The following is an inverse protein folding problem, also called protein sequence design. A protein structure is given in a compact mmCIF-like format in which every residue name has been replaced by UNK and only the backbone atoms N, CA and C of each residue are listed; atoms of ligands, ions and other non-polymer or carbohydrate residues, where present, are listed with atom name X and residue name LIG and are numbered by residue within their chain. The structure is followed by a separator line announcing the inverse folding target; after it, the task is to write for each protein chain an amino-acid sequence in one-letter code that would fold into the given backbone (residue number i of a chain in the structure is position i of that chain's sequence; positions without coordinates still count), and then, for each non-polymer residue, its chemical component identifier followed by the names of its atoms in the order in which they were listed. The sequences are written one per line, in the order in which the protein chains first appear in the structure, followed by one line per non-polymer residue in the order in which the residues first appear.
data_IF_349578010826
#
_entry.id   IF_349578010826
#
_cell.length_a   1.000
_cell.length_b   1.000
_cell.length_c   1.000
_cell.angle_alpha   90.00
_cell.angle_beta   90.00
_cell.angle_gamma   90.00
#
_symmetry.space_group_name_H-M   'P 1'
#
loop_
_entity.id
_entity.type
_entity.pdbx_description
1 polymer ?
#
# COMPACT_ATOMS: atom_id res chain seq x y z
N UNK A 1 -7.25 -21.62 4.55
CA UNK A 1 -6.02 -22.19 3.88
C UNK A 1 -6.42 -22.50 2.58
N UNK A 2 -6.07 -21.48 1.22
CA UNK A 2 -5.83 -21.59 0.13
C UNK A 2 -6.65 -22.79 -0.43
N UNK A 3 -7.84 -22.23 -1.27
CA UNK A 3 -8.02 -23.73 -2.32
C UNK A 3 -8.28 -23.37 -3.48
N UNK A 4 -8.82 -24.26 -4.28
CA UNK A 4 -9.24 -24.16 -6.05
C UNK A 4 -10.48 -24.40 -6.09
N UNK A 5 -11.50 -23.39 -6.86
CA UNK A 5 -12.60 -23.60 -7.17
C UNK A 5 -13.16 -24.52 -8.25
N UNK A 6 -13.22 -25.86 -8.65
CA UNK A 6 -12.96 -26.63 -9.71
C UNK A 6 -14.33 -26.42 -10.53
N UNK A 7 -15.58 -26.27 -9.87
CA UNK A 7 -16.74 -26.17 -10.55
C UNK A 7 -16.76 -24.95 -11.42
N UNK A 8 -16.00 -23.84 -11.38
CA UNK A 8 -15.87 -22.22 -11.56
C UNK A 8 -14.49 -22.51 -12.32
N UNK A 9 -13.85 -23.35 -12.62
CA UNK A 9 -12.33 -23.08 -12.93
C UNK A 9 -12.42 -24.02 -14.52
N UNK A 10 -11.73 -24.02 -15.57
CA UNK A 10 -11.60 -24.20 -16.77
C UNK A 10 -10.56 -24.48 -17.60
N UNK A 11 -10.25 -24.65 -19.05
CA UNK A 11 -8.85 -24.92 -19.17
C UNK A 11 -7.62 -23.80 -18.96
N UNK A 12 -8.16 -22.75 -18.93
CA UNK A 12 -7.80 -21.12 -19.28
C UNK A 12 -7.75 -20.38 -18.12
N UNK A 13 -8.69 -20.95 -17.22
CA UNK A 13 -8.83 -19.71 -15.95
C UNK A 13 -8.78 -20.78 -14.73
N UNK A 14 -8.30 -20.29 -13.80
CA UNK A 14 -8.11 -21.03 -12.09
C UNK A 14 -9.26 -19.65 -11.15
N UNK A 15 -9.98 -20.57 -10.74
CA UNK A 15 -10.64 -20.09 -9.63
C UNK A 15 -10.01 -20.11 -8.12
N UNK A 16 -9.41 -19.31 -7.51
CA UNK A 16 -8.89 -19.38 -6.05
C UNK A 16 -10.21 -19.25 -4.74
N UNK A 17 -10.28 -19.53 -4.24
CA UNK A 17 -10.69 -19.15 -2.65
C UNK A 17 -10.57 -19.26 -1.14
N UNK A 18 -10.75 -18.32 -0.47
CA UNK A 18 -10.29 -18.56 0.83
C UNK A 18 -8.77 -17.83 0.56
N UNK A 19 -8.58 -17.02 -0.10
CA UNK A 19 -7.09 -15.88 -0.70
C UNK A 19 -7.12 -15.46 0.54
N UNK A 20 -5.49 -14.99 0.77
CA UNK A 20 -5.57 -14.06 2.28
C UNK A 20 -3.94 -13.86 2.02
N UNK A 21 -3.39 -12.74 2.65
CA UNK A 21 -1.76 -12.56 2.41
C UNK A 21 -0.81 -13.54 2.00
N UNK A 22 -0.98 -14.42 2.72
CA UNK A 22 0.07 -15.77 2.55
C UNK A 22 -0.18 -16.22 1.28
N UNK A 23 -0.81 -16.31 0.89
CA UNK A 23 -1.44 -16.88 -0.80
C UNK A 23 -0.33 -16.03 -2.12
N UNK A 24 0.50 -14.87 -1.57
CA UNK A 24 1.18 -14.31 -2.47
C UNK A 24 2.25 -15.20 -2.57
N UNK A 25 2.50 -15.10 -4.25
CA UNK A 25 3.47 -16.06 -4.62
C UNK A 25 3.51 -16.08 -6.03
N UNK A 26 4.32 -16.62 -6.25
CA UNK A 26 4.55 -17.60 -8.07
C UNK A 26 3.76 -18.73 -8.80
N UNK A 27 2.45 -18.43 -9.28
CA UNK A 27 1.84 -19.20 -9.33
C UNK A 27 2.40 -20.01 -10.92
N UNK A 28 2.44 -21.16 -11.39
CA UNK A 28 2.77 -21.91 -12.67
C UNK A 28 1.55 -22.74 -12.85
N UNK A 29 1.51 -22.40 -14.66
CA UNK A 29 0.64 -23.06 -15.77
C UNK A 29 1.43 -24.42 -16.45
N UNK A 30 1.39 -25.42 -15.91
CA UNK A 30 1.93 -25.90 -17.26
C UNK A 30 0.56 -26.39 -17.58
N UNK A 31 0.83 -26.95 -19.08
CA UNK A 31 0.06 -27.42 -20.69
C UNK A 31 1.22 -28.86 -20.99
N UNK A 32 0.97 -29.82 -21.25
CA UNK A 32 1.71 -30.94 -21.58
C UNK A 32 1.10 -31.84 -22.85
N UNK A 33 1.63 -31.38 -24.13
CA UNK A 33 0.97 -32.30 -24.99
C UNK A 33 1.16 -33.80 -25.20
N UNK A 34 -0.28 -34.42 -25.74
CA UNK A 34 0.18 -36.02 -25.52
C UNK A 34 0.81 -36.44 -26.81
N UNK A 35 0.82 -37.35 -26.63
CA UNK A 35 1.87 -38.65 -27.77
C UNK A 35 1.48 -38.00 -29.16
N UNK A 36 2.11 -37.80 -30.18
CA UNK A 36 3.87 -38.33 -29.70
C UNK A 36 4.96 -37.31 -29.46
N UNK A 37 4.61 -35.81 -29.42
CA UNK A 37 5.84 -34.98 -29.17
C UNK A 37 5.31 -34.61 -27.94
N UNK A 38 5.12 -34.92 -27.10
CA UNK A 38 5.40 -34.31 -25.47
C UNK A 38 5.97 -33.63 -24.73
N UNK A 39 5.36 -32.43 -25.48
CA UNK A 39 5.89 -31.09 -25.57
C UNK A 39 5.24 -30.38 -24.08
N UNK A 40 6.24 -29.95 -22.99
CA UNK A 40 5.58 -29.17 -22.05
C UNK A 40 5.80 -27.70 -22.24
N UNK A 41 4.67 -26.83 -21.94
CA UNK A 41 4.96 -25.47 -21.82
C UNK A 41 4.15 -25.23 -20.78
N UNK A 42 4.90 -23.82 -19.89
CA UNK A 42 4.78 -23.62 -18.75
C UNK A 42 5.23 -22.30 -19.03
N UNK A 43 4.02 -21.44 -18.16
CA UNK A 43 3.86 -20.21 -17.98
C UNK A 43 3.73 -20.00 -16.73
N UNK A 44 4.48 -18.96 -15.61
CA UNK A 44 4.82 -18.34 -14.34
C UNK A 44 4.05 -16.65 -14.52
N UNK A 45 2.95 -16.78 -12.99
CA UNK A 45 3.29 -15.16 -12.74
C UNK A 45 3.07 -15.19 -11.51
N UNK A 46 3.23 -14.08 -11.04
CA UNK A 46 3.29 -13.54 -9.56
C UNK A 46 2.12 -12.75 -8.95
N UNK A 47 1.55 -13.78 -8.03
CA UNK A 47 0.00 -12.99 -7.35
C UNK A 47 0.60 -12.52 -6.49
N UNK A 48 -0.19 -11.15 -6.24
CA UNK A 48 0.39 -10.38 -4.66
C UNK A 48 -0.99 -10.26 -4.62
N UNK A 49 -1.35 -10.67 -2.94
CA UNK A 49 -2.59 -10.61 -2.15
C UNK A 49 -2.76 -8.87 -1.44
N UNK A 50 -3.14 -8.49 -1.62
CA UNK A 50 -3.20 -6.95 -0.94
C UNK A 50 -4.34 -6.50 0.39
N UNK A 51 -4.22 -6.07 1.24
CA UNK A 51 -5.26 -6.23 2.67
C UNK A 51 -5.35 -4.48 2.59
N UNK A 52 -6.45 -4.06 1.92
CA UNK A 52 -6.67 -2.55 1.87
C UNK A 52 -7.26 -2.13 3.36
N UNK A 53 -6.90 -0.99 3.76
CA UNK A 53 -7.57 -0.42 5.28
C UNK A 53 -9.06 -0.45 4.92
N UNK A 54 -9.99 -0.36 6.30
CA UNK A 54 -11.15 -0.88 5.89
C UNK A 54 -12.02 0.64 5.80
N UNK A 55 -10.99 1.59 5.93
CA UNK A 55 -11.65 3.17 5.66
C UNK A 55 -10.84 4.14 5.09
N UNK A 56 -10.69 5.09 4.54
CA UNK A 56 -9.92 6.09 3.93
C UNK A 56 -9.02 6.99 5.13
N UNK A 57 -7.73 7.39 5.29
CA UNK A 57 -7.25 7.79 5.59
C UNK A 57 -7.75 9.37 6.25
N UNK A 58 -7.54 9.15 7.53
CA UNK A 58 -8.21 10.29 8.57
C UNK A 58 -7.40 11.33 8.81
N UNK A 59 -7.32 12.62 8.67
CA UNK A 59 -6.67 14.13 9.41
C UNK A 59 -7.54 14.46 10.63
N UNK A 60 -6.63 14.11 11.72
CA UNK A 60 -6.74 14.04 12.84
C UNK A 60 -6.04 15.59 13.28
N UNK A 61 -6.65 16.06 14.39
CA UNK A 61 -6.12 17.44 15.46
C UNK A 61 -6.38 18.75 14.28
N UNK A 62 -7.37 18.55 13.51
CA UNK A 62 -8.03 19.52 12.35
C UNK A 62 -8.38 20.71 13.28
N UNK A 63 -7.99 21.57 13.08
CA UNK A 63 -8.77 23.10 13.73
C UNK A 63 -9.63 23.55 12.71
N UNK A 64 -11.32 24.36 12.93
CA UNK A 64 -11.81 25.10 12.04
C UNK A 64 -10.89 26.12 11.74
N UNK A 65 -10.48 26.74 12.18
CA UNK A 65 -9.71 28.53 11.86
C UNK A 65 -8.48 28.29 12.56
N UNK A 66 -7.53 28.31 11.49
CA UNK A 66 -5.78 28.95 11.54
C UNK A 66 -5.82 30.31 11.52
N UNK A 67 -5.09 30.81 12.03
CA UNK A 67 -4.73 32.17 12.37
C UNK A 67 -3.61 32.30 10.96
N UNK A 68 -3.78 33.41 10.55
CA UNK A 68 -2.60 33.70 8.85
C UNK A 68 -1.25 33.27 9.49
N UNK A 69 -0.80 33.50 10.63
CA UNK A 69 0.41 33.11 10.77
C UNK A 69 0.49 31.70 11.90
N UNK A 70 -0.24 31.25 11.77
CA UNK A 70 -0.02 30.13 12.42
C UNK A 70 -0.38 28.56 11.52
N UNK A 71 0.75 28.00 12.17
CA UNK A 71 1.43 26.48 11.26
C UNK A 71 -0.02 25.63 11.82
N UNK A 72 0.15 24.62 10.48
CA UNK A 72 -1.09 23.77 10.37
C UNK A 72 -0.08 22.15 10.79
N UNK A 73 -0.42 21.86 11.82
CA UNK A 73 0.11 20.85 12.83
C UNK A 73 -1.42 19.97 12.77
N UNK A 74 -1.45 18.77 11.88
CA UNK A 74 -2.07 17.66 12.05
C UNK A 74 -1.22 16.20 11.99
N UNK A 75 -2.03 15.08 11.96
CA UNK A 75 -1.87 14.11 11.69
C UNK A 75 -2.43 13.25 10.84
N UNK A 76 -2.19 12.97 9.80
CA UNK A 76 -2.76 11.91 8.64
C UNK A 76 -2.53 10.49 9.22
N UNK A 77 -3.39 9.57 9.45
CA UNK A 77 -3.53 8.78 9.59
C UNK A 77 -4.72 7.40 9.11
N UNK A 78 -3.78 6.51 8.54
CA UNK A 78 -4.40 5.56 7.83
C UNK A 78 -4.24 4.32 8.84
N UNK A 79 -5.49 3.00 8.53
CA UNK A 79 -5.81 1.96 8.61
C UNK A 79 -4.52 1.20 8.45
N UNK A 80 -5.04 0.13 9.22
CA UNK A 80 -3.94 -0.92 8.87
C UNK A 80 -3.83 -1.20 7.38
N UNK A 81 -3.10 -1.64 6.72
CA UNK A 81 -3.00 -2.67 5.27
C UNK A 81 -1.54 -3.43 5.15
N UNK A 82 -1.99 -4.32 3.97
CA UNK A 82 -0.99 -4.70 3.70
C UNK A 82 -1.00 -5.00 1.88
N UNK A 83 -0.01 -3.77 0.92
CA UNK A 83 1.18 -3.94 1.89
C UNK A 83 1.19 -2.01 2.43
N UNK A 84 2.29 -1.99 3.37
CA UNK A 84 2.01 -0.78 4.34
C UNK A 84 2.30 0.29 3.31
N UNK A 85 0.90 1.41 4.02
CA UNK A 85 0.19 1.78 2.93
C UNK A 85 0.97 3.33 2.71
N UNK A 86 0.93 4.27 1.28
CA UNK A 86 1.83 5.25 0.89
C UNK A 86 0.55 6.47 1.61
N UNK A 87 1.39 6.69 2.33
CA UNK A 87 0.38 8.61 2.58
C UNK A 87 1.19 9.74 1.77
N UNK A 88 0.44 10.70 1.47
CA UNK A 88 1.31 11.70 0.57
C UNK A 88 0.14 12.97 0.98
N UNK A 89 0.82 14.01 1.24
CA UNK A 89 0.02 15.33 1.42
C UNK A 89 -0.37 16.09 -0.22
N UNK A 90 -1.48 16.80 -0.19
CA UNK A 90 -1.45 16.87 -1.64
C UNK A 90 -2.28 18.67 -1.31
N UNK A 91 -1.34 19.50 -1.21
CA UNK A 91 -1.89 20.83 -1.66
C UNK A 91 -3.14 21.19 -2.85
N UNK A 92 -4.24 22.36 -2.35
CA UNK A 92 -4.79 22.75 -3.26
C UNK A 92 -3.87 23.40 -4.11
N UNK A 93 -4.47 23.58 -5.52
CA UNK A 93 -3.75 24.39 -6.64
C UNK A 93 -3.70 25.84 -6.07
N UNK A 94 -4.83 26.62 -5.46
CA UNK A 94 -5.12 27.93 -5.22
C UNK A 94 -3.70 28.18 -4.31
N UNK A 95 -3.77 26.89 -3.18
CA UNK A 95 -3.01 27.19 -1.86
C UNK A 95 -1.33 27.57 -2.18
N UNK A 96 -0.86 26.94 -3.60
CA UNK A 96 0.12 27.18 -3.94
C UNK A 96 0.44 28.83 -4.66
N UNK A 97 -0.52 29.16 -4.34
CA UNK A 97 -0.16 30.60 -4.95
C UNK A 97 0.46 31.86 -4.32
N UNK A 98 -0.82 31.41 -3.26
CA UNK A 98 -0.60 31.89 -1.42
C UNK A 98 -0.15 32.27 -0.40
N UNK A 99 0.40 30.56 -0.43
CA UNK A 99 1.60 30.49 0.73
C UNK A 99 2.26 29.42 0.36
N UNK A 100 3.72 30.13 0.25
CA UNK A 100 4.78 29.13 0.05
C UNK A 100 4.92 28.77 1.85
N UNK A 101 4.15 28.09 2.19
CA UNK A 101 5.21 27.36 3.72
C UNK A 101 3.78 27.29 4.82
N UNK A 102 2.50 27.08 4.52
CA UNK A 102 1.60 26.89 5.45
C UNK A 102 1.52 25.14 6.02
N UNK A 103 2.39 24.74 5.05
CA UNK A 103 2.10 23.00 6.04
C UNK A 103 3.60 23.21 6.07
N UNK A 104 3.76 23.24 7.46
CA UNK A 104 5.52 23.30 7.62
C UNK A 104 5.58 21.92 8.64
N UNK A 105 4.25 21.89 9.39
CA UNK A 105 4.22 20.39 10.11
C UNK A 105 3.44 19.59 10.47
N UNK A 106 2.86 18.74 9.46
CA UNK A 106 2.15 17.55 8.70
C UNK A 106 3.12 16.52 8.97
N UNK A 107 2.30 15.44 9.63
CA UNK A 107 2.86 14.10 10.29
C UNK A 107 1.90 12.88 9.70
N UNK A 108 2.70 12.13 8.87
CA UNK A 108 2.21 11.09 8.29
C UNK A 108 2.46 9.53 9.23
N UNK A 109 1.51 9.07 9.34
CA UNK A 109 1.34 7.96 10.19
C UNK A 109 0.74 6.81 9.84
N UNK A 110 1.42 5.90 9.31
CA UNK A 110 0.81 4.52 8.61
C UNK A 110 0.39 3.38 9.31
N UNK A 111 -0.21 2.47 9.77
CA UNK A 111 -0.57 1.58 10.43
C UNK A 111 -0.16 0.37 9.72
N UNK A 112 0.44 -0.53 10.16
CA UNK A 112 0.29 -2.22 9.29
C UNK A 112 -0.24 -3.17 10.71
N UNK A 113 -0.46 -4.16 9.54
CA UNK A 113 -0.75 -5.51 10.52
C UNK A 113 -0.38 -6.87 10.37
N UNK A 114 0.57 -7.25 9.44
CA UNK A 114 1.22 -7.89 9.19
C UNK A 114 2.29 -8.22 10.10
N UNK A 115 1.77 -9.39 10.41
CA UNK A 115 2.90 -10.07 11.44
C UNK A 115 3.82 -10.95 11.07
N UNK A 116 3.88 -11.25 9.57
CA UNK A 116 4.79 -11.82 8.83
C UNK A 116 6.18 -11.66 8.26
N UNK A 117 6.22 -10.03 8.14
CA UNK A 117 7.52 -9.08 8.56
C UNK A 117 8.10 -8.65 9.48
N UNK A 118 8.31 -9.23 10.88
CA UNK A 118 8.66 -8.22 12.00
C UNK A 118 10.56 -8.39 11.55
N UNK A 119 11.14 -8.87 10.46
CA UNK A 119 12.62 -8.68 10.53
C UNK A 119 12.76 -7.88 9.74
N UNK A 120 12.13 -6.63 9.12
CA UNK A 120 12.83 -5.66 8.11
C UNK A 120 12.53 -4.32 8.34
N UNK A 121 11.62 -3.73 9.35
CA UNK A 121 11.34 -2.73 10.21
C UNK A 121 12.26 -1.97 11.12
N UNK A 122 13.27 -1.14 10.63
CA UNK A 122 13.89 0.22 10.78
C UNK A 122 12.75 0.74 11.31
N UNK A 123 12.06 1.72 12.00
CA UNK A 123 11.25 2.54 12.66
C UNK A 123 12.19 3.78 11.61
N UNK A 124 11.43 3.98 10.05
CA UNK A 124 11.70 5.39 9.32
C UNK A 124 11.02 6.53 10.31
N UNK A 125 11.84 6.81 11.60
CA UNK A 125 11.51 8.32 12.45
C UNK A 125 11.93 9.24 10.79
N UNK A 126 11.02 9.46 10.30
CA UNK A 126 11.76 10.89 8.97
C UNK A 126 11.41 12.18 10.46
N UNK A 127 12.02 12.31 10.76
CA UNK A 127 12.45 13.69 11.56
C UNK A 127 12.51 14.83 10.43
N UNK A 128 11.09 15.36 10.00
CA UNK A 128 12.05 16.60 8.65
C UNK A 128 12.80 17.43 9.52
N UNK A 129 14.25 16.97 8.96
CA UNK A 129 15.36 17.76 9.31
C UNK A 129 15.49 19.33 8.77
N UNK A 130 14.98 20.19 9.09
CA UNK A 130 14.98 21.80 8.64
C UNK A 130 16.77 21.65 8.10
N UNK A 131 17.18 21.50 6.83
CA UNK A 131 18.55 22.15 6.75
C UNK A 131 17.91 23.66 5.91
N UNK A 132 18.29 24.68 6.86
CA UNK A 132 19.06 25.81 5.78
C UNK A 132 20.31 25.59 5.59
N UNK A 133 20.27 25.71 4.44
CA UNK A 133 21.68 26.04 3.35
C UNK A 133 21.57 27.68 3.20
N UNK A 134 22.44 28.29 3.70
CA UNK A 134 22.04 29.63 3.16
C UNK A 134 23.33 29.66 4.23
N UNK A 135 25.05 29.63 3.11
CA UNK A 135 26.22 30.51 3.28
C UNK A 135 26.95 30.18 1.64
#
# INVERSE_FOLDING_TARGET
MLATQVNLSNASHLVLVNVEPQSSGKYSCEITEAAPSFHTKIATRTMNVVDLPAAAPQILDIKPFYGAEEFLEVECRSGPSLPAPKLEWLAPDYARHQAPGLISNAKTVAACTSADDERHFRRSSTVAGGENANT
#
